data_IF_340822168682
#
_entry.id   IF_340822168682
#
_cell.length_a   1.000
_cell.length_b   1.000
_cell.length_c   1.000
_cell.angle_alpha   90.00
_cell.angle_beta   90.00
_cell.angle_gamma   90.00
#
_symmetry.space_group_name_H-M   'P 1'
#
loop_
_entity.id
_entity.type
_entity.pdbx_description
1 polymer ?
#
# COMPACT_ATOMS: atom_id res chain seq x y z
N UNK A 1 -70.96 -10.10 -5.83
CA UNK A 1 -69.41 -10.27 -6.31
C UNK A 1 -68.82 -9.25 -5.96
N UNK A 2 -67.49 -9.77 -5.18
CA UNK A 2 -66.90 -9.38 -4.02
C UNK A 2 -65.40 -8.51 -4.93
N UNK A 3 -65.17 -7.59 -4.06
CA UNK A 3 -64.24 -6.78 -4.43
C UNK A 3 -63.42 -6.05 -3.00
N UNK A 4 -62.52 -7.25 -2.77
CA UNK A 4 -61.98 -6.86 -1.83
C UNK A 4 -60.28 -7.12 -1.96
N UNK A 5 -59.39 -5.65 -2.02
CA UNK A 5 -58.66 -6.25 -2.13
C UNK A 5 -57.66 -5.07 -1.24
N UNK A 6 -57.25 -4.71 -0.07
CA UNK A 6 -56.44 -3.79 0.17
C UNK A 6 -55.15 -4.45 0.57
N UNK A 7 -54.42 -4.07 -0.09
CA UNK A 7 -52.74 -4.29 -0.37
C UNK A 7 -52.00 -3.47 1.21
N UNK A 8 -52.16 -4.00 2.00
CA UNK A 8 -51.28 -3.49 3.52
C UNK A 8 -49.56 -4.38 3.05
N UNK A 9 -49.36 -3.00 2.03
CA UNK A 9 -47.56 -2.87 2.14
C UNK A 9 -47.16 -2.44 3.23
N UNK A 10 -47.26 -2.88 4.22
CA UNK A 10 -46.37 -2.54 5.25
C UNK A 10 -44.66 -1.91 5.08
N UNK A 11 -44.66 -0.29 4.77
CA UNK A 11 -43.43 -0.15 4.21
C UNK A 11 -42.49 0.10 5.49
N UNK A 12 -41.65 -0.82 5.90
CA UNK A 12 -40.94 -0.47 7.02
C UNK A 12 -39.67 0.37 6.71
N UNK A 13 -39.91 1.34 6.99
CA UNK A 13 -39.24 2.88 7.22
C UNK A 13 -38.12 2.41 8.04
N UNK A 14 -37.32 1.99 7.43
CA UNK A 14 -35.73 1.64 8.62
C UNK A 14 -35.13 3.45 8.60
N UNK A 15 -35.73 4.56 9.26
CA UNK A 15 -35.17 5.38 9.96
C UNK A 15 -34.01 5.56 11.03
N UNK A 16 -33.16 4.66 10.79
CA UNK A 16 -31.84 4.45 11.68
C UNK A 16 -31.74 6.13 11.87
N UNK A 17 -32.55 6.56 13.28
CA UNK A 17 -31.35 7.84 13.25
C UNK A 17 -30.08 8.20 13.97
N UNK A 18 -29.06 6.48 13.91
CA UNK A 18 -28.04 6.96 14.54
C UNK A 18 -27.32 7.94 13.27
N UNK A 19 -26.87 8.94 13.92
CA UNK A 19 -26.06 9.71 13.77
C UNK A 19 -24.98 9.33 12.92
N UNK A 20 -24.04 9.50 11.98
CA UNK A 20 -23.07 8.46 11.03
C UNK A 20 -21.86 8.91 12.14
N UNK A 21 -21.98 9.85 12.48
CA UNK A 21 -20.94 10.17 13.61
C UNK A 21 -20.77 9.31 14.34
N UNK A 22 -21.88 8.77 15.60
CA UNK A 22 -22.13 7.97 16.47
C UNK A 22 -21.28 6.38 16.16
N UNK A 23 -21.19 6.23 14.73
CA UNK A 23 -20.90 5.06 13.83
C UNK A 23 -19.49 4.84 14.16
N UNK A 24 -18.91 6.08 13.22
CA UNK A 24 -17.74 6.23 12.99
C UNK A 24 -16.64 5.85 14.16
N UNK A 25 -17.35 7.04 14.93
CA UNK A 25 -16.77 6.93 16.85
C UNK A 25 -16.61 5.56 17.17
N UNK A 26 -17.82 4.56 16.92
CA UNK A 26 -17.60 3.78 17.34
C UNK A 26 -16.50 2.17 16.43
N UNK A 27 -16.49 2.48 15.28
CA UNK A 27 -15.91 1.82 14.60
C UNK A 27 -14.54 2.23 15.05
N UNK A 28 -13.72 3.14 15.32
CA UNK A 28 -12.74 4.10 15.73
C UNK A 28 -11.96 2.85 16.71
N UNK A 29 -13.21 2.86 17.97
CA UNK A 29 -13.04 2.82 19.24
C UNK A 29 -13.12 0.88 18.94
N UNK A 30 -13.43 0.40 18.09
CA UNK A 30 -13.50 -0.97 17.95
C UNK A 30 -12.17 -1.26 17.31
N UNK A 31 -11.40 -0.80 16.44
CA UNK A 31 -10.08 -0.58 15.93
C UNK A 31 -8.84 -0.53 16.97
N UNK A 32 -9.11 0.50 18.06
CA UNK A 32 -8.07 0.96 18.93
C UNK A 32 -8.48 0.20 19.74
N UNK A 33 -9.73 -0.54 20.34
CA UNK A 33 -9.78 -1.58 21.23
C UNK A 33 -8.78 -3.23 20.77
N UNK A 34 -8.86 -3.36 19.72
CA UNK A 34 -8.16 -4.73 18.98
C UNK A 34 -6.81 -4.81 18.40
N UNK A 35 -6.39 -3.52 18.43
CA UNK A 35 -4.94 -3.15 18.75
C UNK A 35 -4.13 -3.45 19.95
N UNK A 36 -4.96 -2.52 21.04
CA UNK A 36 -4.13 -2.62 22.05
C UNK A 36 -4.62 -4.22 22.73
N UNK A 37 -6.01 -4.86 21.91
CA UNK A 37 -5.55 -6.15 22.66
C UNK A 37 -4.54 -6.96 22.04
N UNK A 38 -4.12 -6.63 20.86
CA UNK A 38 -2.55 -7.53 19.84
C UNK A 38 -1.65 -6.79 20.72
N UNK A 39 -1.29 -5.47 20.94
CA UNK A 39 0.01 -5.37 21.59
C UNK A 39 0.23 -6.06 23.27
N UNK A 40 -0.76 -6.33 23.67
CA UNK A 40 -0.96 -6.92 25.04
C UNK A 40 -0.82 -8.37 24.75
N UNK A 41 -1.37 -9.13 23.87
CA UNK A 41 -1.14 -10.29 23.29
C UNK A 41 0.39 -10.71 22.62
N UNK A 42 1.25 -9.55 22.26
CA UNK A 42 2.83 -9.59 22.22
C UNK A 42 3.09 -9.11 23.14
N UNK A 43 3.16 -8.55 24.05
CA UNK A 43 4.09 -8.66 25.21
C UNK A 43 3.98 -9.33 25.93
N UNK A 44 2.85 -10.13 26.61
CA UNK A 44 2.60 -11.34 27.05
C UNK A 44 3.11 -12.75 26.45
N UNK A 45 3.33 -12.51 25.31
CA UNK A 45 4.15 -13.88 24.31
C UNK A 45 5.63 -13.53 24.40
N UNK A 46 5.75 -12.25 24.59
CA UNK A 46 7.40 -12.00 24.70
C UNK A 46 8.22 -12.35 26.38
N UNK A 47 7.15 -11.99 27.06
CA UNK A 47 7.28 -12.48 28.69
C UNK A 47 7.87 -14.08 28.97
N UNK A 48 6.69 -14.85 27.85
CA UNK A 48 6.58 -15.93 28.27
C UNK A 48 7.81 -16.95 27.40
N UNK A 49 8.38 -16.15 26.65
CA UNK A 49 9.53 -16.65 25.82
C UNK A 49 10.91 -16.59 26.54
N UNK A 50 10.85 -15.38 27.83
CA UNK A 50 11.90 -14.78 28.22
C UNK A 50 11.96 -15.60 29.87
N UNK A 51 11.00 -16.41 29.67
CA UNK A 51 10.81 -17.20 31.07
C UNK A 51 11.37 -18.63 30.64
N UNK A 52 11.86 -19.19 29.61
CA UNK A 52 11.76 -20.53 29.18
C UNK A 52 13.84 -20.41 28.53
N UNK A 53 14.93 -20.40 29.48
CA UNK A 53 15.19 -21.29 30.54
C UNK A 53 16.47 -20.82 31.29
N UNK A 54 17.37 -21.07 32.11
CA UNK A 54 18.14 -22.24 32.03
C UNK A 54 17.68 -23.60 32.49
N UNK A 55 17.47 -24.73 32.05
CA UNK A 55 17.27 -26.27 32.01
C UNK A 55 18.76 -26.55 32.80
N UNK A 56 18.85 -26.43 34.07
CA UNK A 56 20.19 -26.91 34.79
C UNK A 56 20.18 -28.40 34.32
N UNK A 57 21.38 -28.62 33.57
CA UNK A 57 22.22 -29.47 33.02
C UNK A 57 22.65 -31.24 33.97
N UNK A 58 21.81 -30.78 35.46
CA UNK A 58 22.14 -31.83 36.53
C UNK A 58 21.13 -33.11 36.21
N UNK A 59 21.45 -34.05 35.88
CA UNK A 59 20.67 -35.15 35.83
C UNK A 59 19.51 -35.83 34.33
N UNK A 60 20.86 -36.30 33.64
CA UNK A 60 20.06 -37.50 32.49
C UNK A 60 21.62 -38.02 32.86
N UNK A 61 21.38 -38.40 33.62
CA UNK A 61 22.81 -39.71 33.84
C UNK A 61 22.19 -41.28 33.42
N UNK A 62 20.77 -41.99 33.27
CA UNK A 62 20.38 -42.82 33.26
C UNK A 62 19.52 -43.04 31.92
N UNK A 63 20.05 -44.25 30.92
CA UNK A 63 19.66 -44.22 30.24
C UNK A 63 19.97 -43.83 28.60
N UNK A 64 21.52 -44.50 28.80
CA UNK A 64 22.25 -44.71 27.49
C UNK A 64 22.90 -45.87 27.25
N UNK A 65 21.71 -46.89 26.91
CA UNK A 65 21.71 -48.13 26.22
C UNK A 65 21.03 -48.24 25.21
N UNK A 66 21.57 -48.32 24.07
CA UNK A 66 20.92 -48.45 22.44
C UNK A 66 20.33 -47.08 21.56
N UNK A 67 21.81 -46.90 21.07
CA UNK A 67 21.46 -46.03 19.97
C UNK A 67 22.79 -45.96 19.77
N UNK A 68 23.63 -47.00 19.11
CA UNK A 68 24.91 -46.20 18.12
C UNK A 68 24.66 -46.06 16.57
N UNK A 69 24.35 -44.69 16.29
CA UNK A 69 24.40 -43.92 14.48
C UNK A 69 25.67 -43.44 14.88
N UNK A 70 26.43 -43.70 14.40
CA UNK A 70 28.42 -43.24 14.03
C UNK A 70 27.83 -42.00 13.15
N UNK A 71 27.76 -40.75 13.68
CA UNK A 71 27.90 -39.81 12.77
C UNK A 71 29.33 -38.93 12.99
N UNK A 72 29.55 -39.71 11.95
CA UNK A 72 31.09 -39.04 11.91
C UNK A 72 30.99 -37.24 11.61
N UNK A 73 31.84 -36.65 12.70
CA UNK A 73 32.17 -35.40 12.92
C UNK A 73 32.73 -34.94 11.50
N UNK A 74 31.98 -34.23 10.42
CA UNK A 74 32.75 -33.42 9.31
C UNK A 74 32.84 -32.19 10.10
N UNK A 75 34.35 -31.78 10.39
CA UNK A 75 35.04 -30.68 10.38
C UNK A 75 35.27 -30.32 9.73
N UNK A 76 34.74 -29.24 8.70
CA UNK A 76 34.66 -28.11 8.03
C UNK A 76 34.29 -26.96 8.85
N UNK A 77 35.50 -26.22 8.88
CA UNK A 77 35.31 -24.93 9.31
C UNK A 77 34.51 -24.11 8.06
N UNK A 78 33.65 -23.63 8.10
CA UNK A 78 33.70 -22.93 6.65
C UNK A 78 34.39 -21.50 6.88
N UNK A 79 35.24 -20.96 5.99
CA UNK A 79 35.43 -19.71 6.13
C UNK A 79 34.31 -18.77 5.23
N UNK A 80 33.76 -18.53 6.10
CA UNK A 80 32.52 -17.59 5.80
C UNK A 80 32.93 -16.42 6.03
N UNK A 81 33.81 -16.10 4.69
CA UNK A 81 34.34 -14.50 4.56
C UNK A 81 32.61 -13.85 4.93
N UNK A 82 33.03 -12.83 5.86
CA UNK A 82 31.73 -12.23 6.18
C UNK A 82 31.86 -10.64 4.74
N UNK A 83 31.25 -10.81 3.91
CA UNK A 83 30.90 -9.73 2.86
C UNK A 83 29.91 -9.09 3.81
N UNK A 84 30.77 -7.90 4.11
CA UNK A 84 30.37 -6.99 5.11
C UNK A 84 29.79 -6.03 3.78
N UNK A 85 28.30 -5.96 3.64
CA UNK A 85 28.02 -4.90 2.57
C UNK A 85 28.32 -3.47 2.95
N UNK A 86 29.24 -2.78 2.64
CA UNK A 86 29.68 -1.53 3.34
C UNK A 86 28.19 -0.73 3.06
N UNK A 87 27.86 -0.37 3.66
CA UNK A 87 26.66 0.52 3.78
C UNK A 87 26.95 1.67 4.13
N UNK A 88 26.58 2.57 2.91
CA UNK A 88 27.18 3.98 2.68
C UNK A 88 26.11 4.59 3.63
N UNK A 89 26.81 4.75 4.36
CA UNK A 89 25.84 6.19 5.05
C UNK A 89 25.78 6.86 4.13
N UNK A 90 24.61 7.60 3.83
CA UNK A 90 23.88 9.13 3.35
C UNK A 90 24.95 9.93 4.57
N UNK A 91 26.05 10.50 4.07
CA UNK A 91 26.03 11.78 4.99
C UNK A 91 25.48 12.52 5.27
N UNK A 92 24.51 12.58 6.52
CA UNK A 92 23.81 13.09 6.88
C UNK A 92 23.52 14.89 6.45
N UNK A 93 23.12 15.67 6.39
CA UNK A 93 22.85 17.24 6.32
C UNK A 93 23.63 17.60 5.86
N UNK A 94 22.69 18.23 4.10
CA UNK A 94 22.68 19.14 3.46
C UNK A 94 21.12 18.84 3.19
N UNK A 95 20.17 19.78 3.15
CA UNK A 95 18.88 19.85 2.81
C UNK A 95 18.90 19.64 1.40
N UNK A 96 19.03 18.50 1.02
CA UNK A 96 18.50 18.17 -0.26
C UNK A 96 17.05 18.81 -0.75
N UNK A 97 17.28 19.69 -2.03
CA UNK A 97 15.96 20.12 -1.78
C UNK A 97 15.28 18.92 -2.87
N UNK A 98 13.39 18.63 -2.38
CA UNK A 98 12.98 17.36 -3.53
C UNK A 98 13.11 17.87 -4.74
N UNK A 99 13.36 16.57 -5.99
CA UNK A 99 13.63 16.73 -6.97
C UNK A 99 12.42 17.85 -7.82
N UNK A 100 10.43 17.76 -7.43
CA UNK A 100 9.85 18.39 -7.61
C UNK A 100 9.78 19.42 -7.08
N UNK A 101 10.72 20.30 -6.44
CA UNK A 101 10.96 21.58 -5.91
C UNK A 101 11.45 22.64 -7.29
N UNK A 102 12.75 21.92 -7.63
CA UNK A 102 13.85 22.08 -7.97
C UNK A 102 13.01 22.49 -9.41
N UNK A 103 12.29 21.19 -9.88
CA UNK A 103 11.18 21.50 -11.31
C UNK A 103 10.56 22.17 -11.35
N UNK A 104 9.17 22.12 -10.50
CA UNK A 104 8.19 22.91 -10.19
C UNK A 104 7.84 24.60 -9.82
N UNK A 105 8.57 24.72 -8.80
CA UNK A 105 8.76 26.27 -8.04
C UNK A 105 9.61 27.20 -9.02
N UNK A 106 10.89 26.58 -9.58
CA UNK A 106 11.59 27.59 -10.27
C UNK A 106 10.93 28.39 -11.51
N UNK A 107 10.05 27.86 -12.67
CA UNK A 107 9.56 28.31 -13.38
C UNK A 107 8.69 29.56 -13.24
N UNK A 108 7.87 29.62 -12.14
CA UNK A 108 7.44 30.83 -11.41
C UNK A 108 7.97 32.53 -11.48
N UNK A 109 9.23 31.76 -10.80
CA UNK A 109 10.16 33.36 -11.16
C UNK A 109 10.62 34.10 -12.33
N UNK A 110 11.03 33.35 -13.37
CA UNK A 110 11.01 33.79 -14.69
C UNK A 110 9.79 34.27 -15.96
N UNK A 111 8.49 33.78 -15.59
CA UNK A 111 7.24 34.07 -16.16
C UNK A 111 6.68 35.20 -16.31
N UNK A 112 6.66 36.00 -15.20
CA UNK A 112 6.40 37.20 -15.13
C UNK A 112 6.89 38.37 -16.10
N UNK A 113 8.24 38.23 -16.39
CA UNK A 113 8.93 39.20 -17.67
C UNK A 113 8.83 38.56 -18.91
N UNK A 114 8.38 37.81 -19.70
CA UNK A 114 7.94 38.02 -20.82
C UNK A 114 6.68 37.60 -21.24
N UNK A 115 6.07 38.67 -21.37
CA UNK A 115 4.81 39.23 -22.00
C UNK A 115 5.07 39.53 -23.45
N UNK A 116 4.98 39.32 -24.43
CA UNK A 116 4.53 40.14 -25.91
C UNK A 116 5.44 39.48 -26.64
N UNK A 117 5.78 38.37 -27.33
CA UNK A 117 6.08 38.28 -28.40
C UNK A 117 4.78 37.69 -29.65
N UNK A 118 3.69 37.44 -30.10
CA UNK A 118 2.46 36.98 -31.08
C UNK A 118 3.43 36.20 -32.21
N UNK A 119 3.88 34.58 -31.97
CA UNK A 119 4.21 34.22 -33.21
C UNK A 119 2.79 32.77 -33.02
N UNK A 120 2.15 33.05 -34.12
CA UNK A 120 1.09 32.07 -35.04
C UNK A 120 1.92 30.47 -35.47
N UNK A 121 2.40 29.36 -34.40
CA UNK A 121 2.94 28.40 -35.29
C UNK A 121 2.15 27.27 -35.16
N UNK A 122 1.18 26.71 -35.68
CA UNK A 122 0.98 25.04 -36.49
C UNK A 122 1.03 23.99 -34.46
N UNK A 123 -0.44 23.17 -34.02
CA UNK A 123 -1.10 23.15 -33.58
C UNK A 123 -1.30 21.74 -33.78
N UNK A 124 -0.11 20.83 -33.40
CA UNK A 124 0.30 20.15 -34.08
C UNK A 124 1.09 19.40 -32.75
N UNK A 125 0.79 18.42 -31.41
CA UNK A 125 1.32 18.25 -30.37
C UNK A 125 0.88 18.57 -28.94
N UNK A 126 -0.29 18.90 -28.86
CA UNK A 126 -0.32 19.33 -27.39
C UNK A 126 -0.81 18.50 -26.44
N UNK A 127 -0.97 17.09 -26.39
CA UNK A 127 -1.60 16.36 -25.49
C UNK A 127 -0.24 15.99 -24.27
N UNK A 128 0.74 15.84 -24.63
CA UNK A 128 1.80 15.94 -23.58
C UNK A 128 1.55 16.99 -22.49
N UNK A 129 1.34 18.38 -23.03
CA UNK A 129 1.97 19.36 -22.63
C UNK A 129 0.70 19.49 -21.54
N UNK A 130 -0.32 19.35 -21.85
CA UNK A 130 -1.53 19.37 -21.01
C UNK A 130 -1.25 18.70 -19.75
N UNK A 131 -1.35 17.41 -19.42
CA UNK A 131 -1.10 16.65 -18.29
C UNK A 131 0.10 17.36 -17.56
N UNK A 132 1.11 17.49 -18.18
CA UNK A 132 2.29 18.18 -17.59
C UNK A 132 2.29 19.09 -17.13
N UNK A 133 1.60 20.16 -17.35
CA UNK A 133 0.89 21.70 -17.07
C UNK A 133 0.08 21.21 -15.62
N UNK A 134 -1.03 20.50 -15.96
CA UNK A 134 -1.60 20.36 -15.14
C UNK A 134 -0.72 19.54 -13.60
N UNK A 135 0.16 18.62 -13.90
CA UNK A 135 0.59 17.85 -12.61
C UNK A 135 1.68 18.96 -12.11
N UNK A 136 1.91 20.04 -12.70
CA UNK A 136 3.10 21.31 -12.25
C UNK A 136 2.11 22.16 -11.22
N UNK A 137 0.83 22.49 -11.91
CA UNK A 137 -0.17 23.73 -11.35
C UNK A 137 -0.79 22.84 -9.94
N UNK A 138 -1.03 21.14 -9.98
CA UNK A 138 -1.59 20.53 -8.84
C UNK A 138 0.07 20.34 -7.81
N UNK A 139 0.98 20.29 -8.32
CA UNK A 139 2.30 20.44 -6.89
C UNK A 139 2.05 21.76 -6.74
N UNK A 140 2.38 22.83 -7.16
CA UNK A 140 2.21 24.06 -6.56
C UNK A 140 1.37 24.13 -5.85
N UNK A 141 -0.11 24.08 -6.21
CA UNK A 141 -1.38 24.10 -5.14
C UNK A 141 -1.07 23.21 -4.12
N UNK A 142 -0.03 22.20 -3.90
CA UNK A 142 -0.42 20.68 -2.57
C UNK A 142 0.48 21.00 -2.32
N UNK A 143 2.11 21.39 -2.38
CA UNK A 143 3.30 20.58 -2.27
C UNK A 143 3.25 20.96 -0.72
N UNK A 144 3.02 21.86 0.35
CA UNK A 144 3.43 22.12 1.48
C UNK A 144 1.98 20.80 2.39
N UNK A 145 1.41 20.75 1.66
CA UNK A 145 -0.15 20.04 1.95
C UNK A 145 1.02 18.26 1.88
N UNK A 146 1.88 17.79 0.70
CA UNK A 146 2.31 17.01 0.52
C UNK A 146 3.67 16.70 1.58
N UNK A 147 4.57 17.49 2.08
CA UNK A 147 5.64 17.86 2.28
C UNK A 147 5.12 17.40 3.94
N UNK A 148 4.26 18.26 4.51
CA UNK A 148 3.92 18.35 5.66
C UNK A 148 2.44 16.85 6.11
N UNK A 149 2.51 15.92 5.63
CA UNK A 149 1.32 14.86 5.24
C UNK A 149 1.85 13.70 6.32
N UNK A 150 3.03 13.15 6.03
CA UNK A 150 4.16 12.41 7.17
C UNK A 150 4.31 13.40 8.24
N UNK A 151 4.79 14.41 8.80
CA UNK A 151 5.34 14.68 9.35
C UNK A 151 4.80 15.01 10.52
N UNK A 152 2.89 14.36 10.93
CA UNK A 152 2.64 14.13 11.95
C UNK A 152 2.00 12.75 12.36
N UNK A 153 3.03 12.12 11.59
CA UNK A 153 2.06 10.60 11.59
C UNK A 153 3.71 9.60 11.41
N UNK A 154 3.77 8.85 12.52
CA UNK A 154 4.52 7.33 12.68
C UNK A 154 5.82 7.39 12.89
N UNK A 155 6.38 8.85 13.17
CA UNK A 155 7.79 9.02 13.05
C UNK A 155 8.45 8.45 12.11
N UNK A 156 8.22 9.44 10.94
CA UNK A 156 9.08 9.69 9.35
C UNK A 156 8.76 10.40 9.16
N UNK A 157 10.09 10.46 7.97
CA UNK A 157 10.64 11.73 7.42
C UNK A 157 10.42 11.40 6.15
N UNK A 158 10.41 12.12 5.20
CA UNK A 158 10.17 12.03 3.61
C UNK A 158 11.56 12.31 3.24
N UNK A 159 11.59 11.71 2.40
CA UNK A 159 13.47 11.27 2.27
C UNK A 159 13.03 12.03 0.66
N UNK A 160 12.13 11.81 -0.68
CA UNK A 160 12.02 12.30 -2.00
C UNK A 160 10.84 12.52 -2.11
N UNK A 161 10.53 13.39 -2.91
CA UNK A 161 9.75 13.26 -3.93
C UNK A 161 9.56 13.62 -5.35
N UNK A 162 9.48 12.59 -5.90
CA UNK A 162 9.37 12.40 -7.66
C UNK A 162 8.74 12.05 -8.36
N UNK A 163 8.21 12.43 -9.31
CA UNK A 163 7.42 12.29 -10.90
C UNK A 163 6.79 10.94 -10.72
N UNK A 164 5.41 10.11 -10.87
CA UNK A 164 5.57 9.03 -11.17
C UNK A 164 5.46 9.05 -12.56
N UNK A 165 5.91 7.98 -13.25
CA UNK A 165 5.89 7.66 -14.38
C UNK A 165 4.79 7.25 -15.66
N UNK A 166 3.58 7.67 -15.37
CA UNK A 166 2.13 7.41 -16.12
C UNK A 166 1.81 6.74 -17.04
N UNK A 167 1.48 5.92 -18.05
CA UNK A 167 1.64 5.67 -18.99
C UNK A 167 0.56 6.73 -19.40
N UNK A 168 0.67 7.28 -21.17
CA UNK A 168 0.38 8.22 -21.38
C UNK A 168 -1.57 8.17 -22.40
N UNK A 169 -1.90 6.58 -21.78
CA UNK A 169 -3.36 6.29 -22.28
C UNK A 169 -3.96 6.58 -20.80
N UNK A 170 -3.74 6.44 -19.71
CA UNK A 170 -3.80 7.19 -18.30
C UNK A 170 -3.98 8.05 -17.95
N UNK A 171 -3.04 8.97 -18.68
CA UNK A 171 -3.22 10.48 -18.60
C UNK A 171 -4.23 11.10 -19.14
N UNK A 172 -4.39 10.74 -20.60
CA UNK A 172 -5.66 11.11 -21.83
C UNK A 172 -7.09 11.11 -21.00
N UNK A 173 -7.32 9.90 -20.41
CA UNK A 173 -8.30 9.05 -19.72
C UNK A 173 -8.44 10.16 -18.27
N UNK A 174 -8.01 10.70 -17.33
CA UNK A 174 -7.80 11.35 -16.47
C UNK A 174 -8.33 12.49 -16.84
N UNK A 175 -7.04 12.98 -17.93
CA UNK A 175 -7.65 14.55 -18.42
C UNK A 175 -8.76 14.55 -19.39
N UNK A 176 -9.24 13.67 -19.93
CA UNK A 176 -10.45 13.80 -20.29
C UNK A 176 -11.73 13.72 -19.22
N UNK A 177 -11.46 13.14 -18.49
CA UNK A 177 -12.48 13.05 -17.38
C UNK A 177 -12.45 14.10 -16.80
N UNK A 178 -11.58 15.16 -16.08
CA UNK A 178 -11.36 16.39 -15.48
C UNK A 178 -11.82 16.91 -16.54
N UNK A 179 -11.82 17.24 -17.84
CA UNK A 179 -12.55 18.16 -18.69
C UNK A 179 -14.08 18.05 -18.82
N UNK A 180 -14.29 16.82 -18.52
CA UNK A 180 -16.20 16.80 -18.48
C UNK A 180 -16.77 17.29 -17.59
N UNK A 181 -16.04 16.87 -16.10
CA UNK A 181 -17.02 17.67 -15.29
C UNK A 181 -16.78 19.57 -15.07
N UNK A 182 -18.55 19.26 -14.25
CA UNK A 182 -18.66 21.17 -14.09
C UNK A 182 -17.71 21.89 -13.17
N UNK A 183 -17.12 20.84 -12.18
CA UNK A 183 -16.50 21.38 -11.60
C UNK A 183 -14.85 20.82 -11.14
N UNK A 184 -14.18 21.27 -12.30
CA UNK A 184 -12.85 20.35 -12.87
C UNK A 184 -11.66 20.91 -11.63
N UNK A 185 -12.25 20.72 -9.97
CA UNK A 185 -11.34 20.47 -9.10
C UNK A 185 -10.89 19.13 -9.08
N UNK A 186 -9.17 18.83 -8.76
CA UNK A 186 -8.76 17.68 -8.26
C UNK A 186 -8.49 17.56 -7.05
N UNK A 187 -8.67 16.47 -6.14
CA UNK A 187 -8.17 17.17 -4.97
C UNK A 187 -7.10 16.08 -4.74
N UNK A 188 -6.31 16.34 -3.27
CA UNK A 188 -5.27 15.61 -3.04
C UNK A 188 -5.16 13.90 -2.06
N UNK A 189 -5.18 13.30 -2.92
CA UNK A 189 -5.27 11.81 -1.92
C UNK A 189 -4.25 11.24 -1.82
N UNK A 190 -4.05 9.97 -0.86
CA UNK A 190 -2.54 9.25 -0.99
C UNK A 190 -3.64 7.70 -1.05
N UNK A 191 -2.48 6.89 -1.85
CA UNK A 191 -2.34 5.72 -2.19
C UNK A 191 -1.30 4.77 -1.96
N UNK A 192 -1.59 4.16 -0.82
CA UNK A 192 -0.64 3.01 -0.07
C UNK A 192 -0.78 1.54 -0.95
N UNK A 193 0.15 1.05 -1.08
CA UNK A 193 0.19 -0.41 -2.18
C UNK A 193 1.35 -1.02 -2.12
N UNK A 194 1.34 -2.30 -2.46
CA UNK A 194 2.63 -3.32 -2.30
C UNK A 194 3.37 -3.24 -3.49
N UNK A 195 4.92 -3.11 -3.38
CA UNK A 195 5.95 -2.67 -4.58
C UNK A 195 5.30 -3.59 -6.32
N UNK A 196 5.10 -4.16 -5.94
CA UNK A 196 4.81 -5.66 -6.91
C UNK A 196 3.88 -5.10 -7.79
N UNK A 197 2.51 -4.05 -6.86
CA UNK A 197 1.48 -3.25 -7.71
C UNK A 197 2.44 -2.23 -8.63
N UNK A 198 3.16 -1.83 -7.94
CA UNK A 198 3.42 -0.37 -9.01
C UNK A 198 3.73 -0.11 -10.28
N UNK A 199 4.14 -1.58 -10.71
CA UNK A 199 4.37 -1.55 -12.15
C UNK A 199 3.21 -1.73 -12.80
N UNK A 200 1.93 -2.22 -12.29
CA UNK A 200 1.07 -2.64 -12.75
C UNK A 200 0.04 -0.74 -12.80
N UNK A 201 0.03 -0.59 -11.60
CA UNK A 201 -0.55 0.70 -11.55
C UNK A 201 0.59 2.06 -12.71
N UNK A 202 1.35 2.08 -12.76
CA UNK A 202 1.92 3.30 -13.23
C UNK A 202 1.67 2.66 -15.38
N UNK A 203 0.96 1.57 -15.43
CA UNK A 203 1.00 1.05 -16.68
C UNK A 203 -0.25 1.21 -16.61
N UNK A 204 -1.46 0.77 -15.98
CA UNK A 204 -2.80 0.60 -16.15
C UNK A 204 -3.43 1.37 -15.32
N UNK A 205 -2.68 2.65 -14.42
CA UNK A 205 -3.85 3.33 -13.73
C UNK A 205 -4.10 2.60 -12.20
N UNK A 206 -4.91 2.65 -11.59
CA UNK A 206 -5.59 1.85 -10.28
C UNK A 206 -6.69 1.55 -10.86
N UNK A 207 -6.89 0.34 -10.99
CA UNK A 207 -7.55 -1.09 -11.15
C UNK A 207 -8.88 -0.82 -10.44
N UNK A 208 -9.89 -1.44 -10.52
CA UNK A 208 -11.38 -1.68 -9.57
C UNK A 208 -11.38 -3.21 -9.39
N UNK A 209 -11.11 -4.05 -8.26
CA UNK A 209 -11.15 -5.19 -8.11
C UNK A 209 -12.20 -6.03 -8.62
N UNK A 210 -12.02 -7.43 -9.31
CA UNK A 210 -12.92 -7.82 -9.87
C UNK A 210 -13.91 -7.33 -11.39
N UNK A 211 -13.12 -6.04 -11.89
CA UNK A 211 -13.43 -5.71 -12.86
C UNK A 211 -12.47 -5.48 -13.97
N UNK A 212 -12.91 -5.68 -15.07
CA UNK A 212 -12.02 -5.50 -16.56
C UNK A 212 -11.94 -3.75 -16.91
N UNK A 213 -10.93 -3.19 -16.82
CA UNK A 213 -10.13 -1.95 -17.48
C UNK A 213 -11.10 -1.39 -18.61
N UNK A 214 -12.16 -0.52 -18.58
CA UNK A 214 -13.51 -0.35 -19.26
C UNK A 214 -12.61 0.23 -20.80
N UNK A 215 -11.00 0.44 -20.82
CA UNK A 215 -10.54 0.75 -22.20
C UNK A 215 -9.20 0.39 -22.48
N UNK A 216 -9.02 -0.28 -21.46
CA UNK A 216 -7.89 -1.68 -21.97
C UNK A 216 -7.59 -2.87 -21.71
N UNK A 217 -7.79 -3.79 -22.62
CA UNK A 217 -8.20 -5.02 -22.53
C UNK A 217 -7.16 -5.78 -22.24
N UNK A 218 -6.31 -4.73 -22.26
CA UNK A 218 -4.89 -5.85 -21.59
C UNK A 218 -4.25 -5.61 -19.96
N UNK A 219 -5.15 -4.86 -19.27
CA UNK A 219 -5.35 -4.68 -18.07
C UNK A 219 -5.53 -5.74 -17.23
N UNK A 220 -5.09 -6.31 -16.61
CA UNK A 220 -5.23 -7.32 -15.23
C UNK A 220 -6.71 -7.27 -14.47
N UNK A 221 -7.39 -8.52 -14.42
CA UNK A 221 -8.09 -8.39 -14.07
C UNK A 221 -8.14 -8.52 -12.55
N UNK A 222 -7.93 -7.96 -11.29
CA UNK A 222 -7.42 -8.07 -9.93
C UNK A 222 -7.86 -8.76 -9.08
N UNK A 223 -7.85 -9.77 -7.88
CA UNK A 223 -8.70 -9.69 -6.98
C UNK A 223 -9.25 -9.03 -5.54
N UNK A 224 -9.74 -9.34 -5.07
CA UNK A 224 -10.09 -8.04 -3.98
C UNK A 224 -9.38 -8.88 -2.42
N UNK A 225 -8.60 -8.37 -2.51
CA UNK A 225 -7.32 -8.67 -1.08
C UNK A 225 -7.94 -7.86 0.34
N UNK A 226 -8.51 -6.89 0.43
CA UNK A 226 -9.35 -6.15 1.45
C UNK A 226 -10.26 -6.31 1.41
N UNK A 227 -11.03 -6.36 2.60
CA UNK A 227 -12.76 -5.82 3.34
C UNK A 227 -13.17 -4.99 2.32
N UNK A 228 -14.42 -4.86 1.69
CA UNK A 228 -15.08 -3.65 0.95
C UNK A 228 -16.08 -2.92 1.45
N UNK A 229 -15.40 -2.59 3.20
CA UNK A 229 -16.29 -2.21 3.71
C UNK A 229 -16.96 -0.59 3.61
N UNK A 230 -16.76 -0.19 2.36
CA UNK A 230 -17.94 0.91 1.98
C UNK A 230 -18.01 1.04 0.10
N UNK A 231 -17.73 -0.91 -0.10
CA UNK A 231 -18.36 -0.99 -1.48
C UNK A 231 -16.87 -1.26 -2.30
N UNK A 232 -17.35 -1.54 -3.62
CA UNK A 232 -16.46 -1.97 -4.82
C UNK A 232 -15.77 -0.45 -5.60
N UNK A 233 -14.40 -0.61 -5.22
CA UNK A 233 -14.08 0.45 -6.11
C UNK A 233 -12.47 0.85 -5.16
N UNK A 234 -12.08 2.02 -5.97
CA UNK A 234 -10.40 2.45 -5.87
C UNK A 234 -10.14 3.28 -4.09
N UNK A 235 -9.77 2.84 -3.19
CA UNK A 235 -9.46 3.04 -1.80
C UNK A 235 -8.37 3.72 -1.67
N UNK A 236 -8.62 5.18 -1.20
CA UNK A 236 -7.35 6.33 -1.26
C UNK A 236 -8.10 7.01 0.15
N UNK A 237 -6.97 7.68 0.81
CA UNK A 237 -7.52 8.41 1.83
C UNK A 237 -6.72 10.30 1.45
N UNK A 238 -7.31 11.11 2.52
CA UNK A 238 -7.18 12.62 2.67
C UNK A 238 -6.00 12.78 3.35
N UNK A 239 -5.91 11.78 3.78
CA UNK A 239 -4.38 11.67 4.98
C UNK A 239 -3.60 10.36 4.64
N UNK A 240 -2.43 11.10 4.26
CA UNK A 240 -1.04 10.20 3.82
C UNK A 240 -1.23 8.65 5.18
N UNK A 241 -1.20 9.16 6.42
CA UNK A 241 -1.36 8.14 7.49
C UNK A 241 -1.82 6.85 7.46
N UNK A 242 -3.47 7.54 6.67
CA UNK A 242 -4.29 6.24 7.00
C UNK A 242 -3.86 4.98 5.56
N UNK A 243 -2.88 5.78 4.38
CA UNK A 243 -2.47 4.92 3.39
C UNK A 243 -0.87 4.35 3.74
N UNK A 244 0.23 5.11 4.50
CA UNK A 244 1.47 4.28 4.80
C UNK A 244 0.98 2.61 5.61
N UNK A 245 0.38 2.17 6.40
CA UNK A 245 -0.10 0.78 6.63
C UNK A 245 -0.13 0.36 5.40
N UNK A 246 -0.94 0.81 4.22
CA UNK A 246 -0.58 -0.14 2.88
C UNK A 246 0.53 -0.21 2.50
N UNK A 247 1.32 0.45 2.27
CA UNK A 247 3.14 0.97 1.65
C UNK A 247 3.96 -0.02 2.28
N UNK A 248 3.55 -1.16 3.30
CA UNK A 248 4.19 -1.44 4.04
C UNK A 248 5.73 -2.35 3.55
N UNK A 249 5.80 -2.91 2.27
CA UNK A 249 6.24 -3.17 1.70
C UNK A 249 7.07 -2.77 0.88
N UNK A 250 7.60 -1.49 0.58
CA UNK A 250 8.07 -0.22 0.07
C UNK A 250 7.84 0.95 0.88
N UNK A 251 8.66 2.00 1.16
CA UNK A 251 8.63 3.39 1.99
C UNK A 251 8.68 3.96 0.83
N UNK A 252 7.41 3.77 0.12
CA UNK A 252 6.75 5.03 -0.78
C UNK A 252 5.35 4.56 -0.88
N UNK A 253 5.12 6.25 -0.99
CA UNK A 253 3.52 6.35 -1.09
C UNK A 253 3.45 6.93 -2.20
N UNK A 254 2.12 7.04 -3.11
CA UNK A 254 1.61 7.13 -4.07
C UNK A 254 0.73 8.40 -3.50
N UNK A 255 1.26 9.73 -4.42
CA UNK A 255 0.26 11.26 -3.78
C UNK A 255 -0.27 11.24 -5.55
N UNK A 256 -1.85 11.28 -5.24
CA UNK A 256 -2.54 10.90 -5.96
C UNK A 256 -3.48 12.31 -6.34
N UNK A 257 -4.30 12.91 -7.73
CA UNK A 257 -5.21 13.29 -8.11
C UNK A 257 -6.35 13.10 -8.00
N UNK A 258 -7.56 12.74 -7.07
CA UNK A 258 -8.96 12.27 -7.43
C UNK A 258 -9.70 13.48 -7.67
N UNK A 259 -10.96 12.64 -8.39
CA UNK A 259 -12.08 13.55 -9.27
C UNK A 259 -13.20 13.06 -8.34
N UNK A 260 -13.33 13.37 -7.05
CA UNK A 260 -14.93 12.85 -6.49
C UNK A 260 -15.91 12.94 -7.28
N UNK A 261 -16.61 12.00 -7.61
CA UNK A 261 -18.05 12.34 -7.93
C UNK A 261 -19.32 13.09 -6.78
N UNK A 262 -19.42 14.38 -7.14
CA UNK A 262 -20.67 15.09 -6.22
C UNK A 262 -22.04 14.55 -6.38
N UNK A 263 -22.79 13.83 -5.52
CA UNK A 263 -24.23 13.83 -5.30
C UNK A 263 -25.15 14.78 -5.98
N UNK A 264 -26.58 14.68 -6.04
CA UNK A 264 -27.42 15.88 -6.11
C UNK A 264 -27.09 16.85 -5.78
N UNK A 265 -27.06 16.54 -4.19
CA UNK A 265 -26.49 17.57 -3.28
C UNK A 265 -25.24 18.12 -3.02
N UNK A 266 -24.33 18.23 -3.80
CA UNK A 266 -23.00 18.34 -3.80
C UNK A 266 -22.42 17.35 -2.71
N UNK A 267 -22.80 16.88 -2.30
CA UNK A 267 -21.67 16.25 -1.47
C UNK A 267 -21.22 14.73 -2.18
N UNK A 268 -20.15 14.32 -1.87
CA UNK A 268 -18.96 13.04 -2.12
C UNK A 268 -19.62 11.75 -2.20
N UNK A 269 -20.15 11.56 -3.12
CA UNK A 269 -20.74 9.88 -3.01
C UNK A 269 -19.07 9.09 -2.54
N UNK A 270 -19.59 8.14 -1.18
CA UNK A 270 -18.87 7.04 -0.81
C UNK A 270 -17.12 7.56 0.20
N UNK A 271 -17.37 8.63 1.05
CA UNK A 271 -17.02 9.34 1.88
C UNK A 271 -17.17 8.70 3.31
N UNK A 272 -16.08 7.78 3.94
CA UNK A 272 -16.13 7.66 5.20
C UNK A 272 -14.68 8.48 6.06
N UNK A 273 -15.16 9.72 6.80
CA UNK A 273 -14.14 10.25 7.50
C UNK A 273 -12.81 10.51 6.34
N UNK A 274 -12.12 10.21 6.38
CA UNK A 274 -11.07 10.87 5.51
C UNK A 274 -10.71 9.61 4.45
N UNK A 275 -11.21 8.46 4.17
CA UNK A 275 -11.58 7.47 3.14
C UNK A 275 -12.41 7.70 2.08
N UNK A 276 -11.88 8.05 0.72
CA UNK A 276 -12.45 7.71 -0.23
C UNK A 276 -12.48 6.34 -1.18
N UNK A 277 -13.60 6.20 -1.79
CA UNK A 277 -13.85 5.23 -2.67
C UNK A 277 -14.30 5.82 -4.18
N UNK A 278 -13.21 5.54 -5.04
CA UNK A 278 -13.96 5.44 -6.44
C UNK A 278 -14.28 4.72 -7.48
N UNK A 279 -16.01 5.37 -8.03
CA UNK A 279 -16.18 4.16 -8.17
C UNK A 279 -15.31 3.70 -10.11
N UNK A 280 -15.14 4.77 -10.56
CA UNK A 280 -14.46 4.35 -11.89
C UNK A 280 -12.54 4.47 -11.95
N UNK A 281 -11.62 3.89 -12.68
CA UNK A 281 -10.41 4.12 -12.92
C UNK A 281 -10.12 5.50 -13.28
N UNK A 282 -10.73 6.15 -14.59
CA UNK A 282 -9.92 7.36 -14.72
C UNK A 282 -10.65 8.89 -13.69
N UNK A 283 -10.84 8.34 -12.47
CA UNK A 283 -11.42 9.36 -11.38
C UNK A 283 -10.45 9.42 -10.58
N UNK A 284 -9.09 8.95 -10.92
CA UNK A 284 -8.04 9.00 -10.05
C UNK A 284 -6.43 8.74 -10.91
N UNK A 285 -5.42 9.60 -10.64
CA UNK A 285 -4.17 9.32 -10.86
C UNK A 285 -2.95 9.43 -10.50
N UNK A 286 -2.24 8.56 -10.05
CA UNK A 286 -0.85 8.84 -9.67
C UNK A 286 -0.16 10.01 -10.18
N UNK A 287 0.25 11.09 -9.79
CA UNK A 287 1.22 11.91 -9.84
C UNK A 287 2.84 11.80 -9.84
N UNK A 288 2.35 11.87 -8.00
CA UNK A 288 4.03 11.74 -7.53
C UNK A 288 4.17 10.44 -6.23
N UNK A 289 5.38 9.93 -6.83
CA UNK A 289 6.12 9.09 -5.44
C UNK A 289 6.39 9.77 -4.31
N UNK A 290 6.11 9.88 -3.18
CA UNK A 290 6.63 9.97 -1.78
C UNK A 290 7.50 9.02 -0.91
N UNK A 291 8.97 8.96 -1.21
CA UNK A 291 9.63 8.38 -0.53
C UNK A 291 9.58 8.60 0.33
N UNK A 292 9.58 7.38 1.34
CA UNK A 292 9.71 8.15 3.08
C UNK A 292 10.65 7.08 4.01
N UNK A 293 11.09 7.36 5.11
CA UNK A 293 11.85 6.41 5.99
C UNK A 293 11.48 6.72 7.30
N UNK A 294 11.38 5.65 8.29
CA UNK A 294 11.21 5.49 9.40
C UNK A 294 12.38 6.67 10.27
N UNK A 295 12.24 7.87 11.48
CA UNK A 295 13.16 8.28 12.11
C UNK A 295 13.84 7.44 13.08
N UNK A 296 12.95 6.69 13.68
CA UNK A 296 13.26 5.73 14.96
C UNK A 296 13.00 4.66 15.13
N UNK A 297 13.47 3.88 14.31
CA UNK A 297 13.19 2.40 13.46
C UNK A 297 14.42 1.98 12.84
N UNK A 298 14.69 0.16 14.02
CA UNK A 298 15.78 0.03 12.73
C UNK A 298 15.33 -0.09 11.22
N UNK A 299 16.26 0.26 10.70
CA UNK A 299 16.03 0.60 8.76
C UNK A 299 15.55 -0.38 8.24
N UNK A 300 13.87 -0.41 8.24
CA UNK A 300 13.40 -1.83 7.78
C UNK A 300 12.96 -1.24 6.06
N UNK A 301 14.65 -1.43 5.24
CA UNK A 301 14.53 -1.86 3.68
C UNK A 301 15.21 0.12 3.22
N UNK A 302 16.29 -0.53 2.49
CA UNK A 302 16.74 0.73 2.16
C UNK A 302 15.57 1.35 0.63
N UNK A 303 15.66 2.45 0.49
CA UNK A 303 14.69 3.31 -0.20
C UNK A 303 15.64 2.84 -1.99
N UNK A 304 14.50 1.72 -2.81
CA UNK A 304 15.04 1.09 -3.79
C UNK A 304 15.38 1.44 -5.28
N UNK A 305 15.07 3.03 -4.87
CA UNK A 305 15.07 3.70 -6.19
C UNK A 305 16.08 4.67 -6.45
N UNK A 306 17.35 4.71 -5.58
CA UNK A 306 18.50 5.23 -5.78
C UNK A 306 19.06 4.39 -7.11
N UNK A 307 19.64 4.75 -7.96
CA UNK A 307 20.37 4.48 -9.18
C UNK A 307 19.32 3.42 -10.16
N UNK A 308 18.95 4.32 -11.04
CA UNK A 308 19.40 3.57 -12.80
C UNK A 308 19.48 2.16 -12.71
N UNK A 309 18.14 1.55 -12.58
CA UNK A 309 18.00 0.08 -13.84
C UNK A 309 17.79 0.51 -15.00
N UNK A 310 18.73 0.46 -15.79
CA UNK A 310 18.78 -0.13 -17.18
C UNK A 310 18.22 -1.12 -17.67
N UNK A 311 16.73 -1.67 -18.21
CA UNK A 311 16.53 -2.24 -18.75
C UNK A 311 17.34 -3.44 -19.22
N UNK A 312 18.35 -4.42 -18.20
CA UNK A 312 18.74 -5.98 -18.91
C UNK A 312 17.96 -6.50 -18.53
N UNK A 313 17.22 -6.69 -20.31
CA UNK A 313 16.83 -7.93 -20.72
C UNK A 313 18.10 -8.77 -20.74
N UNK A 314 17.80 -10.33 -20.76
CA UNK A 314 18.78 -11.30 -20.94
C UNK A 314 19.61 -11.17 -19.54
N UNK A 315 19.00 -12.18 -18.67
CA UNK A 315 19.95 -12.81 -17.49
C UNK A 315 19.43 -14.51 -17.73
N UNK A 316 19.88 -14.92 -18.13
CA UNK A 316 19.56 -16.37 -18.26
C UNK A 316 18.92 -17.37 -16.54
N UNK A 317 18.11 -17.83 -16.17
CA UNK A 317 17.70 -18.33 -15.53
C UNK A 317 18.95 -19.07 -13.96
N UNK A 318 19.75 -18.10 -13.19
CA UNK A 318 20.41 -19.35 -12.45
C UNK A 318 19.74 -20.30 -11.50
N UNK A 319 20.21 -21.03 -11.85
CA UNK A 319 19.04 -22.72 -10.62
C UNK A 319 19.23 -22.43 -9.64
N UNK A 320 18.02 -22.30 -9.01
CA UNK A 320 18.05 -21.98 -7.63
C UNK A 320 18.61 -23.09 -6.94
N UNK A 321 19.84 -22.43 -6.39
CA UNK A 321 20.44 -23.60 -5.22
C UNK A 321 19.05 -23.95 -4.02
N UNK A 322 19.06 -25.55 -3.73
CA UNK A 322 17.84 -26.09 -3.17
C UNK A 322 17.87 -25.34 -1.60
N UNK A 323 17.08 -24.96 -0.92
CA UNK A 323 16.83 -23.95 0.39
C UNK A 323 17.03 -25.05 1.21
N UNK A 324 18.31 -25.19 1.71
CA UNK A 324 18.69 -25.60 2.80
C UNK A 324 18.07 -25.36 4.29
N UNK A 325 16.79 -25.89 4.85
CA UNK A 325 15.74 -26.03 5.79
C UNK A 325 16.76 -27.03 6.88
N UNK A 326 16.81 -25.87 8.34
CA UNK A 326 17.57 -26.50 9.20
C UNK A 326 16.49 -27.67 9.56
N UNK A 327 17.02 -29.27 10.32
CA UNK A 327 16.35 -30.02 10.61
C UNK A 327 15.22 -29.76 11.68
N UNK A 328 15.77 -29.00 12.68
CA UNK A 328 14.71 -28.62 13.89
C UNK A 328 13.36 -27.73 13.25
N UNK A 329 13.89 -26.93 12.48
CA UNK A 329 12.56 -26.06 11.81
C UNK A 329 11.72 -27.04 11.07
N UNK A 330 12.35 -27.94 10.50
CA UNK A 330 11.67 -29.19 9.67
C UNK A 330 10.73 -29.55 10.58
N UNK A 331 11.09 -30.30 11.74
CA UNK A 331 10.25 -31.14 12.90
C UNK A 331 9.17 -30.73 13.51
N UNK A 332 9.37 -29.12 13.50
CA UNK A 332 8.37 -27.77 14.15
C UNK A 332 7.56 -27.85 12.63
N UNK A 333 7.56 -27.85 12.00
CA UNK A 333 6.70 -28.02 10.78
C UNK A 333 5.75 -29.11 10.79
N UNK A 334 6.26 -30.25 10.71
CA UNK A 334 5.75 -31.39 10.54
C UNK A 334 5.19 -31.82 11.83
N UNK A 335 5.39 -31.61 12.66
CA UNK A 335 5.10 -31.61 14.15
C UNK A 335 3.56 -30.53 13.95
N UNK A 336 3.36 -29.46 13.68
CA UNK A 336 2.71 -28.50 13.56
C UNK A 336 1.55 -28.93 12.59
N UNK A 337 1.44 -29.85 11.70
CA UNK A 337 1.24 -30.37 10.07
C UNK A 337 0.45 -31.91 11.25
N UNK A 338 0.60 -32.51 11.66
CA UNK A 338 0.41 -33.57 12.41
C UNK A 338 -0.73 -33.46 13.14
N UNK A 339 -0.16 -32.28 14.10
CA UNK A 339 -1.00 -31.80 15.16
C UNK A 339 -2.50 -31.23 14.59
N UNK A 340 -2.46 -30.56 13.74
CA UNK A 340 -3.60 -30.42 12.37
C UNK A 340 -4.75 -31.19 12.11
N UNK A 341 -3.91 -32.39 11.32
CA UNK A 341 -4.55 -33.71 10.73
C UNK A 341 -5.16 -34.31 11.83
N UNK A 342 -4.79 -34.84 12.95
CA UNK A 342 -5.39 -34.89 14.49
C UNK A 342 -6.49 -34.27 14.68
N UNK A 343 -6.36 -33.00 14.69
CA UNK A 343 -7.50 -32.43 14.79
C UNK A 343 -8.46 -32.54 14.26
N UNK A 344 -8.11 -32.63 12.83
CA UNK A 344 -9.58 -32.68 11.43
C UNK A 344 -10.01 -34.22 11.72
N UNK A 345 -9.42 -34.99 11.68
CA UNK A 345 -10.09 -36.46 12.01
C UNK A 345 -10.74 -36.50 13.13
N UNK A 346 -10.70 -36.05 14.59
CA UNK A 346 -11.54 -35.67 15.41
C UNK A 346 -13.03 -35.01 15.36
N UNK A 347 -12.60 -34.21 14.13
CA UNK A 347 -14.18 -33.62 13.97
C UNK A 347 -14.85 -34.24 13.20
N UNK A 348 -14.06 -35.35 12.14
CA UNK A 348 -15.15 -36.16 11.11
C UNK A 348 -15.40 -37.15 12.07
N UNK A 349 -14.83 -37.57 12.98
CA UNK A 349 -15.88 -38.58 13.95
C UNK A 349 -17.13 -38.04 14.70
N UNK A 350 -17.65 -36.75 14.86
CA UNK A 350 -18.08 -35.83 15.40
C UNK A 350 -19.71 -36.03 14.53
N UNK A 351 -19.62 -35.80 13.25
CA UNK A 351 -20.66 -36.18 12.18
C UNK A 351 -21.84 -37.19 12.70
N UNK A 352 -22.78 -36.47 13.41
CA UNK A 352 -24.26 -37.82 12.84
C UNK A 352 -24.16 -38.14 11.54
N UNK A 353 -24.52 -39.77 11.42
CA UNK A 353 -24.86 -40.02 10.17
C UNK A 353 -26.19 -39.41 9.88
#
# INVERSE_FOLDING_TARGET
>A
MLSDSHDDDDLFSYTSSQNYSDIDYQVDLIEMRQSIKWDKYWKQKQKQNEWLCPISTRKLQSHAVLLKISCKRYEQKPKIEQKSFGYRRFSSSSSREFECDEKFLVETTNTETKKLSKSSKKLVKQKGTEFSNFRAQFYRKNHKNIKSSLNKCFDTKIVNIREAPINESVQSEFMKRLNQNSNPTAELVYHGTHFKNIKSILRFGLLIPNQAHPTDENAPIIQSVHGQAYGQGIYCSRRAAYSVSYAQSCSTLLACAAIPNDDQVGKVQYLSGSILVLPHVSQIIPLFFIDFSPTNGPVLNSPLYASDTQLQTDRIPKEKQPLMIPEQILRKILSCMNNRIRKNERYQIRLPN
#
